data_IF_485776386585
#
_entry.id   IF_485776386585
#
_cell.length_a   1.000
_cell.length_b   1.000
_cell.length_c   1.000
_cell.angle_alpha   90.00
_cell.angle_beta   90.00
_cell.angle_gamma   90.00
#
_symmetry.space_group_name_H-M   'P 1'
#
loop_
_entity.id
_entity.type
_entity.pdbx_description
1 polymer ?
#
# COMPACT_ATOMS: atom_id res chain seq x y z
N UNK A 1 -14.03 2.39 -11.99
CA UNK A 1 -13.58 0.59 -11.11
C UNK A 1 -14.54 0.02 -10.18
N UNK A 2 -14.35 -1.24 -10.20
CA UNK A 2 -15.46 -2.36 -9.17
C UNK A 2 -14.65 -2.86 -8.46
N UNK A 3 -14.78 -3.31 -7.50
CA UNK A 3 -14.10 -3.41 -6.01
C UNK A 3 -13.81 -4.70 -6.36
N UNK A 4 -14.25 -5.50 -7.35
CA UNK A 4 -13.99 -7.17 -7.58
C UNK A 4 -12.55 -6.88 -8.81
N UNK A 5 -12.68 -5.62 -9.59
CA UNK A 5 -11.19 -5.29 -10.52
C UNK A 5 -9.93 -4.74 -9.94
N UNK A 6 -10.73 -4.08 -8.96
CA UNK A 6 -9.21 -3.83 -7.79
C UNK A 6 -8.79 -4.67 -7.31
N UNK A 7 -9.30 -5.55 -6.28
CA UNK A 7 -8.89 -6.71 -5.78
C UNK A 7 -7.92 -7.27 -6.24
N UNK A 8 -8.72 -7.84 -7.41
CA UNK A 8 -7.77 -8.60 -8.70
C UNK A 8 -6.75 -7.89 -8.86
N UNK A 9 -6.43 -6.40 -9.42
CA UNK A 9 -5.46 -5.84 -9.90
C UNK A 9 -3.96 -6.02 -8.35
N UNK A 10 -4.85 -5.27 -7.12
CA UNK A 10 -4.01 -5.36 -6.07
C UNK A 10 -3.30 -7.06 -6.05
N UNK A 11 -3.99 -8.05 -6.12
CA UNK A 11 -3.44 -9.13 -5.87
C UNK A 11 -2.33 -9.48 -7.03
N UNK A 12 -2.46 -9.19 -8.30
CA UNK A 12 -1.67 -9.12 -9.44
C UNK A 12 -0.03 -8.43 -9.18
N UNK A 13 -0.11 -7.02 -8.14
CA UNK A 13 0.89 -6.38 -7.68
C UNK A 13 1.57 -7.09 -6.61
N UNK A 14 0.85 -7.38 -5.73
CA UNK A 14 1.33 -8.69 -4.87
C UNK A 14 1.95 -9.51 -5.14
N UNK A 15 1.42 -10.59 -6.16
CA UNK A 15 2.07 -11.38 -6.52
C UNK A 15 3.57 -11.35 -7.14
N UNK A 16 3.58 -9.61 -8.38
CA UNK A 16 4.75 -9.72 -8.32
C UNK A 16 6.12 -9.11 -7.40
N UNK A 17 5.35 -8.61 -6.30
CA UNK A 17 6.41 -8.11 -5.13
C UNK A 17 6.61 -9.38 -4.61
N UNK A 18 5.68 -10.65 -4.65
CA UNK A 18 6.41 -11.92 -4.06
C UNK A 18 7.37 -12.50 -5.04
N UNK A 19 7.06 -12.46 -5.72
CA UNK A 19 8.02 -12.96 -6.89
C UNK A 19 9.51 -12.44 -6.92
N UNK A 20 9.67 -11.10 -7.01
CA UNK A 20 10.99 -10.31 -7.08
C UNK A 20 11.58 -10.45 -5.38
N UNK A 21 10.69 -10.82 -4.42
CA UNK A 21 11.26 -10.56 -3.57
C UNK A 21 12.00 -12.17 -3.07
N UNK A 22 11.06 -13.36 -4.04
CA UNK A 22 11.67 -14.87 -3.98
C UNK A 22 12.45 -14.51 -5.05
N UNK A 23 12.79 -14.28 -6.10
CA UNK A 23 14.30 -14.18 -7.03
C UNK A 23 15.42 -13.19 -6.60
N UNK A 24 14.92 -12.01 -5.77
CA UNK A 24 16.32 -11.43 -4.43
C UNK A 24 16.69 -12.26 -3.89
N UNK A 25 16.23 -13.64 -3.05
CA UNK A 25 16.52 -14.24 -1.88
C UNK A 25 17.37 -15.19 -2.54
N UNK A 26 17.09 -15.79 -3.60
CA UNK A 26 17.68 -16.74 -4.30
C UNK A 26 18.88 -16.24 -5.01
N UNK A 27 19.01 -15.28 -5.50
CA UNK A 27 20.25 -14.65 -6.28
C UNK A 27 21.50 -13.88 -5.56
N UNK A 28 21.35 -13.16 -4.26
CA UNK A 28 22.00 -12.28 -3.07
C UNK A 28 23.34 -11.43 -4.11
N UNK A 29 23.25 -10.39 -3.37
CA UNK A 29 23.01 -9.58 -2.09
C UNK A 29 21.62 -8.42 -2.27
N UNK A 30 20.67 -8.88 -1.88
CA UNK A 30 19.56 -7.70 -1.86
C UNK A 30 19.21 -6.78 -3.03
N UNK A 31 17.98 -7.77 -3.85
CA UNK A 31 17.81 -6.74 -4.72
C UNK A 31 16.83 -6.99 -3.97
N UNK A 32 16.15 -5.93 -3.40
CA UNK A 32 15.06 -4.77 -2.53
C UNK A 32 14.06 -4.98 -4.06
N UNK A 33 12.56 -5.39 -2.92
CA UNK A 33 11.52 -5.96 -3.84
C UNK A 33 11.64 -4.55 -4.88
N UNK A 34 11.59 -3.95 -6.14
CA UNK A 34 11.42 -2.71 -6.83
C UNK A 34 10.07 -2.13 -6.25
N UNK A 35 10.18 -1.49 -4.92
CA UNK A 35 9.22 -0.65 -4.33
C UNK A 35 9.00 0.15 -4.89
N UNK A 36 9.59 0.75 -5.92
CA UNK A 36 9.12 2.25 -6.89
C UNK A 36 8.61 1.59 -8.10
N UNK A 37 8.52 0.20 -8.06
CA UNK A 37 7.44 -0.82 -9.54
C UNK A 37 6.27 -0.78 -8.82
N UNK A 38 6.38 -1.40 -7.60
CA UNK A 38 5.07 -1.44 -6.86
C UNK A 38 4.39 -0.07 -6.34
N UNK A 39 5.13 0.98 -6.21
CA UNK A 39 4.13 2.21 -5.99
C UNK A 39 4.18 2.85 -7.07
N UNK A 40 4.53 2.46 -7.83
CA UNK A 40 4.79 3.30 -9.96
C UNK A 40 2.64 2.73 -10.11
N UNK A 41 2.34 1.06 -10.02
CA UNK A 41 1.58 0.26 -10.33
C UNK A 41 0.33 1.47 -9.71
N UNK A 42 0.53 1.46 -7.87
CA UNK A 42 -0.18 1.88 -6.93
C UNK A 42 -0.30 3.32 -7.50
N UNK A 43 0.08 4.60 -8.06
CA UNK A 43 -0.06 5.63 -7.80
C UNK A 43 -0.74 5.41 -9.62
N UNK A 44 -0.57 4.57 -9.96
CA UNK A 44 -1.32 4.56 -11.45
C UNK A 44 -2.78 4.21 -11.39
N UNK A 45 -2.95 3.05 -10.30
CA UNK A 45 -4.39 2.77 -9.94
C UNK A 45 -5.25 3.52 -8.88
N UNK A 46 -4.58 4.43 -8.36
CA UNK A 46 -4.78 5.32 -7.58
C UNK A 46 -5.72 6.49 -7.99
N UNK A 47 -5.39 6.84 -9.28
CA UNK A 47 -6.17 7.76 -10.58
C UNK A 47 -7.38 7.43 -11.12
N UNK A 48 -7.62 6.16 -10.64
CA UNK A 48 -8.78 5.27 -11.21
C UNK A 48 -9.44 5.24 -9.60
N UNK A 49 -9.06 4.98 -8.93
CA UNK A 49 -10.15 4.76 -7.76
C UNK A 49 -10.59 5.76 -6.75
N UNK A 50 -11.82 6.07 -6.46
CA UNK A 50 -12.55 7.23 -5.56
C UNK A 50 -12.64 6.94 -4.28
N UNK A 51 -13.17 7.92 -3.63
CA UNK A 51 -13.47 7.60 -1.96
C UNK A 51 -13.97 6.37 -1.78
N UNK A 52 -15.16 6.11 -2.18
CA UNK A 52 -16.27 4.89 -1.71
C UNK A 52 -15.45 3.52 -2.26
N UNK A 53 -15.00 3.62 -3.46
CA UNK A 53 -14.23 2.30 -3.32
C UNK A 53 -12.66 2.46 -2.64
N UNK A 54 -12.09 3.02 -2.44
CA UNK A 54 -11.27 3.02 -1.26
C UNK A 54 -11.97 2.44 0.10
N UNK A 55 -13.00 3.32 0.41
CA UNK A 55 -13.62 2.72 1.94
C UNK A 55 -13.86 1.60 1.89
N UNK A 56 -14.49 0.99 0.71
CA UNK A 56 -15.01 -0.59 0.26
C UNK A 56 -13.98 -1.73 0.42
N UNK A 57 -12.79 -1.14 -0.23
CA UNK A 57 -11.38 -1.74 -0.07
C UNK A 57 -10.72 -1.95 1.45
N UNK A 58 -10.59 -0.77 2.11
CA UNK A 58 -10.56 -1.04 3.82
C UNK A 58 -11.06 -2.06 4.97
N UNK A 59 -13.02 -1.96 4.90
CA UNK A 59 -13.51 -2.91 4.90
C UNK A 59 -13.67 -4.19 4.41
N UNK A 60 -12.36 -4.34 3.33
CA UNK A 60 -12.14 -6.10 2.82
C UNK A 60 -10.92 -6.73 3.64
N UNK A 61 -11.58 -7.86 4.16
CA UNK A 61 -10.51 -8.49 4.71
C UNK A 61 -9.12 -8.82 4.05
N UNK A 62 -8.13 -8.45 4.41
CA UNK A 62 -6.67 -8.78 3.92
C UNK A 62 -6.34 -7.44 2.88
N UNK A 63 -7.17 -6.62 2.83
CA UNK A 63 -6.92 -5.30 2.02
C UNK A 63 -6.51 -4.16 2.72
N UNK A 64 -6.29 -3.82 3.82
CA UNK A 64 -6.29 -2.85 4.60
C UNK A 64 -4.89 -2.12 4.32
N UNK A 65 -3.84 -3.06 4.13
CA UNK A 65 -2.18 -2.30 4.07
C UNK A 65 -2.68 -1.71 2.29
N UNK A 66 -3.71 -1.83 1.29
CA UNK A 66 -3.34 -1.86 -0.15
C UNK A 66 -4.45 -0.45 0.11
N UNK A 67 -5.60 -0.70 1.11
CA UNK A 67 -6.21 0.66 1.18
C UNK A 67 -5.53 2.33 2.16
N UNK A 68 -4.32 1.39 2.68
CA UNK A 68 -3.84 2.66 3.41
C UNK A 68 -2.85 3.01 2.32
N UNK A 69 -2.41 1.94 1.65
CA UNK A 69 -1.29 2.57 0.35
C UNK A 69 -2.07 3.15 -0.58
N UNK A 70 -2.85 2.83 -1.40
CA UNK A 70 -3.21 3.41 -2.07
C UNK A 70 -4.31 5.36 -1.72
N UNK A 71 -4.41 4.99 -0.38
CA UNK A 71 -4.71 6.38 0.32
C UNK A 71 -3.72 7.54 -0.12
N UNK A 72 -2.56 6.81 0.09
CA UNK A 72 -1.39 7.80 0.22
C UNK A 72 -0.87 8.43 -1.17
N UNK A 73 -1.77 7.63 -2.43
CA UNK A 73 -0.91 8.15 -3.35
C UNK A 73 -2.09 9.41 -3.56
N UNK A 74 -3.68 9.28 -2.97
CA UNK A 74 -4.41 9.85 -3.26
C UNK A 74 -4.51 11.31 -3.05
N UNK A 75 -4.27 11.12 -1.62
CA UNK A 75 -4.54 12.57 -0.83
C UNK A 75 -3.71 11.86 0.55
N UNK A 76 -2.29 12.50 0.63
CA UNK A 76 -1.34 12.28 1.97
C UNK A 76 -1.87 12.28 2.79
N UNK A 77 -2.45 13.59 3.23
CA UNK A 77 -2.77 14.02 4.56
C UNK A 77 -3.99 13.28 5.22
N UNK A 78 -5.02 12.85 4.04
CA UNK A 78 -6.17 12.19 5.03
C UNK A 78 -5.68 10.58 4.92
N UNK A 79 -4.93 9.91 4.67
CA UNK A 79 -4.12 9.08 4.36
C UNK A 79 -3.17 8.74 5.58
N UNK A 80 -3.07 9.81 6.26
CA UNK A 80 -1.83 9.89 7.39
C UNK A 80 -3.33 10.01 8.80
N UNK A 81 -4.63 10.55 8.25
CA UNK A 81 -5.23 10.61 9.30
C UNK A 81 -6.04 9.11 9.68
N UNK A 82 -6.36 8.86 8.64
CA UNK A 82 -6.62 7.08 7.77
C UNK A 82 -5.53 5.72 9.47
N UNK A 83 -4.09 6.10 8.39
CA UNK A 83 -3.11 5.52 8.90
C UNK A 83 -2.78 5.35 10.64
N UNK A 84 -3.12 6.64 11.23
CA UNK A 84 -2.87 6.83 13.02
C UNK A 84 -4.07 5.84 13.43
N UNK A 85 -5.11 5.49 12.76
CA UNK A 85 -5.84 4.87 13.61
C UNK A 85 -5.75 3.46 13.70
N UNK A 86 -4.62 2.74 12.51
CA UNK A 86 -3.87 1.46 12.87
C UNK A 86 -2.71 1.33 13.63
N UNK A 87 -2.19 2.60 14.03
CA UNK A 87 -0.85 2.82 13.95
C UNK A 87 -0.67 1.60 15.31
N UNK A 88 -1.52 1.25 16.08
CA UNK A 88 -1.63 0.26 18.01
C UNK A 88 -1.85 -0.96 17.06
N UNK A 89 -2.36 -1.08 15.74
CA UNK A 89 -3.18 -2.41 15.50
C UNK A 89 -2.22 -4.00 15.90
N UNK A 90 -2.75 -4.89 16.18
CA UNK A 90 -2.25 -6.28 17.02
C UNK A 90 -1.80 -6.93 15.52
N UNK A 91 -2.36 -6.47 14.53
CA UNK A 91 -1.69 -6.92 13.37
C UNK A 91 -0.38 -6.44 12.93
N UNK A 92 1.19 -6.97 12.74
CA UNK A 92 2.67 -6.46 12.86
C UNK A 92 3.04 -6.18 11.34
N UNK A 93 2.20 -6.48 10.08
CA UNK A 93 2.47 -5.83 9.21
C UNK A 93 1.46 -4.60 8.68
N UNK A 94 0.11 -4.74 9.21
CA UNK A 94 -0.91 -3.61 9.19
C UNK A 94 -0.08 -2.32 9.97
N UNK A 95 0.45 -2.82 11.73
CA UNK A 95 0.95 -1.83 11.95
C UNK A 95 2.57 -0.75 11.61
N UNK A 96 2.92 -1.70 10.53
CA UNK A 96 4.60 -1.31 10.15
C UNK A 96 3.94 -0.26 9.00
N UNK A 97 2.72 -0.55 8.29
CA UNK A 97 2.71 0.11 6.95
C UNK A 97 1.91 1.41 7.41
N UNK A 98 0.95 1.49 8.60
CA UNK A 98 0.18 2.50 9.26
C UNK A 98 1.24 3.67 9.97
N UNK A 99 2.24 3.49 10.47
CA UNK A 99 3.44 3.99 11.47
C UNK A 99 4.12 4.40 9.90
N UNK A 100 4.67 3.47 8.69
CA UNK A 100 5.12 4.09 7.61
C UNK A 100 4.61 5.58 7.23
N UNK A 101 2.83 5.16 7.06
CA UNK A 101 2.36 6.40 6.32
C UNK A 101 2.12 7.31 6.61
N UNK A 102 1.57 7.34 8.38
CA UNK A 102 1.63 8.56 9.19
C UNK A 102 3.05 9.12 9.54
N UNK A 103 3.93 8.69 9.61
CA UNK A 103 5.08 9.05 9.37
C UNK A 103 5.96 9.65 7.93
N UNK A 104 5.18 10.19 7.07
CA UNK A 104 5.67 10.80 5.55
C UNK A 104 6.57 11.30 5.45
N UNK A 105 5.98 12.25 6.08
CA UNK A 105 5.96 14.28 6.10
C UNK A 105 7.22 14.39 6.81
N UNK A 106 7.94 13.83 8.09
CA UNK A 106 9.15 14.32 8.81
C UNK A 106 10.10 14.79 7.94
N UNK A 107 10.57 14.22 6.46
CA UNK A 107 12.08 14.49 6.06
C UNK A 107 11.57 15.14 4.56
N UNK A 108 10.64 16.16 4.66
CA UNK A 108 10.11 17.07 3.50
C UNK A 108 9.59 18.57 4.56
N UNK A 109 10.42 18.31 5.15
CA UNK A 109 10.69 20.25 5.89
C UNK A 109 12.22 20.75 5.28
N UNK A 110 12.49 21.65 4.43
CA UNK A 110 13.51 22.32 3.72
C UNK A 110 14.73 22.75 4.96
#
# INVERSE_FOLDING_TARGET
MRLDELTRRLDAIAWHEQVEHTLAERTAPAAVPDHAMVERELGTLAGEVDRALLDALEAEDGYLIWALRLAAHIDPAAARERARAYCDSSNARVRYWARRIARANEALEP
#
